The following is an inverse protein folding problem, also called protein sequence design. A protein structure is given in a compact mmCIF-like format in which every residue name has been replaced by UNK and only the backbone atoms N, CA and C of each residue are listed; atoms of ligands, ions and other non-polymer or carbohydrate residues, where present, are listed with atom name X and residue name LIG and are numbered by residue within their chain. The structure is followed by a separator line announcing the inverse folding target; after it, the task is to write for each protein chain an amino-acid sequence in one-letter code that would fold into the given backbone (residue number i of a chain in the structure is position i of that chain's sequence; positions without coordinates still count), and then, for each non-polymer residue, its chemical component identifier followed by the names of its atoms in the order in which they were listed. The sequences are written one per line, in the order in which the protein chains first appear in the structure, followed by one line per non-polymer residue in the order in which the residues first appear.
data_IF_209735488557
#
_entry.id   IF_209735488557
#
_cell.length_a   1.000
_cell.length_b   1.000
_cell.length_c   1.000
_cell.angle_alpha   90.00
_cell.angle_beta   90.00
_cell.angle_gamma   90.00
#
_symmetry.space_group_name_H-M   'P 1'
#
loop_
_entity.id
_entity.type
_entity.pdbx_description
1 polymer ?
#
# COMPACT_ATOMS: atom_id res chain seq x y z
N UNK A 1 21.17 -13.82 -0.49
CA UNK A 1 21.63 -12.20 0.40
C UNK A 1 20.90 -11.03 -0.77
N UNK A 2 21.88 -10.76 -2.10
CA UNK A 2 21.90 -9.66 -3.09
C UNK A 2 20.35 -9.98 -3.64
N UNK A 3 20.06 -11.11 -3.58
CA UNK A 3 18.17 -11.80 -4.72
C UNK A 3 17.19 -10.80 -4.50
N UNK A 4 17.32 -10.40 -2.67
CA UNK A 4 15.97 -9.53 -2.56
C UNK A 4 16.20 -8.03 -3.29
N UNK A 5 17.48 -7.76 -3.82
CA UNK A 5 17.39 -6.44 -4.48
C UNK A 5 17.08 -6.47 -5.52
N UNK A 6 17.58 -7.56 -6.42
CA UNK A 6 16.08 -8.03 -7.50
C UNK A 6 14.73 -7.77 -7.80
N UNK A 7 14.28 -8.71 -6.30
CA UNK A 7 12.73 -7.95 -6.82
C UNK A 7 12.18 -6.56 -6.42
N UNK A 8 12.88 -5.89 -6.79
CA UNK A 8 13.01 -4.55 -6.88
C UNK A 8 11.78 -3.37 -6.55
N UNK A 9 11.45 -3.77 -4.95
CA UNK A 9 10.10 -2.37 -4.27
C UNK A 9 9.68 -3.47 -3.90
N UNK A 10 9.59 -4.52 -3.22
CA UNK A 10 8.78 -5.05 -2.02
C UNK A 10 9.39 -5.03 -1.07
N UNK A 11 8.37 -4.47 -0.24
CA UNK A 11 9.31 -3.81 1.46
C UNK A 11 8.31 -4.80 2.14
N UNK A 12 7.73 -5.55 2.37
CA UNK A 12 6.96 -6.25 3.54
C UNK A 12 7.95 -6.78 4.76
N UNK A 13 7.33 -6.92 5.95
CA UNK A 13 7.62 -7.29 7.38
C UNK A 13 7.80 -8.82 6.97
N UNK A 14 8.86 -9.13 7.53
CA UNK A 14 8.93 -10.75 7.99
C UNK A 14 8.40 -11.73 8.39
N UNK A 15 7.53 -12.86 7.84
CA UNK A 15 6.59 -13.68 8.54
C UNK A 15 5.36 -13.52 7.42
N UNK A 16 5.01 -12.64 6.41
CA UNK A 16 4.20 -11.91 5.56
C UNK A 16 4.49 -12.60 4.34
N UNK A 17 3.68 -13.70 4.04
CA UNK A 17 3.48 -14.44 2.31
C UNK A 17 2.74 -13.52 1.85
N UNK A 18 3.07 -12.89 0.96
CA UNK A 18 2.03 -12.15 -0.34
C UNK A 18 1.36 -13.04 -1.51
N UNK A 19 2.22 -13.99 -1.62
CA UNK A 19 1.96 -14.74 -2.61
C UNK A 19 0.68 -15.71 -2.60
N UNK A 20 0.25 -16.18 -0.98
CA UNK A 20 -1.08 -16.47 -0.25
C UNK A 20 -2.28 -15.60 0.09
N UNK A 21 -2.01 -14.32 -0.58
CA UNK A 21 -2.50 -13.45 -0.21
C UNK A 21 -3.70 -13.24 -1.06
N UNK A 22 -4.95 -12.45 -1.32
CA UNK A 22 -5.60 -12.37 -2.23
C UNK A 22 -6.26 -10.74 -2.50
N UNK A 23 -6.08 -10.40 -3.56
CA UNK A 23 -5.72 -9.11 -4.23
C UNK A 23 -7.42 -8.80 -4.28
N UNK A 24 -7.48 -7.45 -3.46
CA UNK A 24 -8.57 -6.65 -3.66
C UNK A 24 -8.48 -5.44 -3.60
N UNK A 25 -9.08 -4.50 -4.28
CA UNK A 25 -9.29 -3.03 -4.75
C UNK A 25 -9.53 -2.63 -3.24
N UNK A 26 -8.86 -1.20 -2.96
CA UNK A 26 -8.79 -0.40 -1.69
C UNK A 26 -10.44 0.07 -1.28
N UNK A 27 -11.36 0.11 -2.15
CA UNK A 27 -12.38 0.72 -1.83
C UNK A 27 -13.34 -1.11 -0.98
N UNK A 28 -12.78 -2.12 -0.72
CA UNK A 28 -13.48 -2.80 -0.09
C UNK A 28 -13.28 -2.68 1.87
N UNK A 29 -12.47 -1.82 1.84
CA UNK A 29 -12.06 -1.34 3.31
C UNK A 29 -13.06 0.15 3.31
N UNK A 30 -14.02 0.72 2.41
CA UNK A 30 -14.58 2.27 3.00
C UNK A 30 -15.12 1.67 4.93
N UNK A 31 -14.77 2.81 5.36
CA UNK A 31 -15.18 2.94 6.86
C UNK A 31 -14.24 1.76 7.83
N UNK A 32 -13.27 1.45 7.25
CA UNK A 32 -12.56 0.49 7.85
C UNK A 32 -10.85 1.18 8.01
N UNK A 33 -10.60 0.88 9.18
CA UNK A 33 -8.72 0.76 9.13
C UNK A 33 -7.95 -0.24 8.27
N UNK A 34 -6.62 -0.14 7.95
CA UNK A 34 -5.94 -0.69 7.47
C UNK A 34 -4.51 -0.96 8.34
N UNK A 35 -4.01 -1.85 8.81
CA UNK A 35 -2.67 -2.06 9.43
C UNK A 35 -2.00 -2.52 8.04
N UNK A 36 -0.89 -1.43 8.14
CA UNK A 36 0.00 -2.18 7.20
C UNK A 36 1.24 -2.81 7.34
N UNK A 37 1.24 -4.04 6.55
CA UNK A 37 2.30 -4.83 6.85
C UNK A 37 3.71 -4.54 6.06
N UNK A 38 3.21 -3.73 5.16
CA UNK A 38 4.03 -3.36 4.10
C UNK A 38 3.53 -3.20 2.54
N UNK A 39 4.39 -3.06 1.70
CA UNK A 39 3.73 -2.31 0.30
C UNK A 39 4.94 -3.11 -0.75
N UNK A 40 4.30 -2.95 -1.94
CA UNK A 40 4.99 -3.34 -2.99
C UNK A 40 5.17 -2.71 -4.66
N UNK A 41 5.63 -2.70 -5.28
CA UNK A 41 5.40 -2.10 -6.77
C UNK A 41 5.15 -3.43 -7.68
N UNK A 42 3.79 -2.83 -8.61
CA UNK A 42 4.02 -4.01 -9.62
C UNK A 42 3.68 -3.11 -11.04
N UNK A 43 3.70 -3.76 -12.35
CA UNK A 43 3.08 -2.78 -13.29
C UNK A 43 1.76 -3.73 -14.14
N UNK A 44 1.25 -2.56 -14.23
CA UNK A 44 -0.20 -3.00 -14.85
C UNK A 44 -0.39 -2.43 -16.39
N UNK A 45 -1.60 -2.46 -16.66
CA UNK A 45 -1.89 -2.04 -18.16
C UNK A 45 -1.49 -0.19 -17.82
N UNK A 46 -1.43 0.28 -17.16
CA UNK A 46 -1.55 1.53 -17.04
C UNK A 46 0.18 2.04 -16.52
N UNK A 47 1.02 0.91 -16.01
CA UNK A 47 2.12 1.76 -15.78
C UNK A 47 2.25 0.76 -13.96
N UNK A 48 2.94 1.50 -13.72
CA UNK A 48 3.48 1.11 -12.59
C UNK A 48 2.84 1.53 -11.18
N UNK A 49 2.10 0.44 -10.43
CA UNK A 49 1.31 0.58 -9.35
C UNK A 49 1.89 0.44 -8.10
N UNK A 50 1.26 1.07 -6.90
CA UNK A 50 1.54 0.27 -5.55
C UNK A 50 0.39 -0.79 -5.05
N UNK A 51 0.84 -1.53 -4.26
CA UNK A 51 0.28 -2.82 -3.82
C UNK A 51 0.53 -2.91 -2.29
N UNK A 52 -0.44 -1.76 -1.42
CA UNK A 52 -0.40 -2.35 0.58
C UNK A 52 -0.59 -3.73 0.73
N UNK A 53 0.20 -3.96 1.64
CA UNK A 53 0.04 -5.50 2.24
C UNK A 53 -0.45 -5.14 3.67
N UNK A 54 -2.04 -5.80 3.81
CA UNK A 54 -2.40 -5.38 5.19
C UNK A 54 -3.95 -6.43 5.72
N UNK A 55 -3.94 -6.41 6.48
CA UNK A 55 -5.08 -7.09 6.90
C UNK A 55 -5.33 -8.68 6.26
N UNK A 56 -4.66 -9.33 5.93
CA UNK A 56 -4.21 -10.71 5.06
C UNK A 56 -4.19 -10.58 3.60
N UNK A 57 -4.40 -9.27 3.10
CA UNK A 57 -4.74 -8.77 1.68
C UNK A 57 -3.47 -8.00 0.93
N UNK A 58 -3.51 -7.95 -0.27
CA UNK A 58 -2.72 -7.73 -0.91
C UNK A 58 -3.50 -6.65 -1.79
N UNK A 59 -3.42 -5.08 -1.43
CA UNK A 59 -4.78 -3.93 -1.57
C UNK A 59 -4.52 -3.29 -2.13
N UNK A 60 -4.91 -3.25 -3.94
CA UNK A 60 -4.95 -2.35 -4.87
C UNK A 60 -4.93 -0.81 -4.65
N UNK A 61 -4.08 -0.06 -4.50
CA UNK A 61 -4.21 1.28 -3.94
C UNK A 61 -4.30 2.14 -5.34
N UNK A 62 -5.43 3.62 -5.33
CA UNK A 62 -4.72 4.28 -6.29
C UNK A 62 -4.00 5.14 -6.88
N UNK A 63 -3.86 5.30 -7.94
CA UNK A 63 -2.75 6.10 -9.08
C UNK A 63 -1.94 6.43 -7.77
N UNK A 64 -2.36 7.96 -7.19
CA UNK A 64 -2.11 9.07 -6.82
C UNK A 64 -0.72 7.91 -5.48
N UNK A 65 -1.60 7.08 -4.89
CA UNK A 65 -0.57 6.30 -4.07
C UNK A 65 0.68 6.03 -4.15
N UNK A 66 1.06 5.91 -5.55
CA UNK A 66 2.32 5.65 -5.91
C UNK A 66 3.21 6.83 -5.62
N UNK A 67 2.85 8.03 -5.83
CA UNK A 67 4.22 8.88 -5.27
C UNK A 67 3.90 9.14 -3.92
N UNK A 68 3.24 8.88 -3.12
CA UNK A 68 3.32 8.57 -1.69
C UNK A 68 4.41 7.75 -0.93
N UNK A 69 3.97 6.37 -1.66
CA UNK A 69 4.62 5.08 -1.35
C UNK A 69 6.39 5.14 -1.91
N UNK A 70 6.56 5.63 -2.98
CA UNK A 70 8.00 6.17 -3.69
C UNK A 70 8.44 7.13 -2.73
N UNK A 71 7.95 8.17 -2.14
CA UNK A 71 8.59 9.03 -1.55
C UNK A 71 9.03 7.97 0.44
N UNK A 72 8.22 7.14 0.86
CA UNK A 72 7.99 6.43 1.56
C UNK A 72 9.06 5.46 1.70
N UNK A 73 9.60 4.64 0.22
CA UNK A 73 11.06 4.71 0.19
C UNK A 73 12.00 4.69 0.15
N UNK A 74 12.12 5.87 -0.27
CA UNK A 74 13.14 6.65 -0.20
C UNK A 74 13.39 7.36 1.19
N UNK A 75 12.36 7.43 2.24
CA UNK A 75 12.76 8.08 3.09
C UNK A 75 13.35 6.83 4.77
N UNK A 76 14.12 6.41 5.11
CA UNK A 76 14.49 5.02 5.75
C UNK A 76 13.80 5.35 6.95
N UNK A 77 13.68 6.23 7.70
CA UNK A 77 12.80 6.30 8.75
C UNK A 77 11.54 5.79 8.64
N UNK A 78 10.74 6.53 7.57
CA UNK A 78 9.86 5.93 7.13
C UNK A 78 8.87 4.84 6.58
N UNK A 79 10.01 3.89 5.76
CA UNK A 79 10.07 2.49 5.95
C UNK A 79 10.28 1.99 7.06
N UNK A 80 10.92 2.30 7.21
CA UNK A 80 11.38 1.50 9.16
C UNK A 80 10.19 1.32 9.60
N UNK A 81 9.33 2.47 9.87
CA UNK A 81 7.98 3.01 10.79
C UNK A 81 7.01 1.68 9.80
N UNK A 82 6.72 1.51 8.72
CA UNK A 82 6.56 0.79 7.91
C UNK A 82 6.46 -0.73 8.56
N UNK A 83 8.10 -1.12 7.89
CA UNK A 83 7.92 -2.15 8.74
C UNK A 83 7.72 -2.82 10.12
N UNK A 84 7.69 -2.13 11.10
CA UNK A 84 7.71 -1.93 12.48
C UNK A 84 6.01 -2.07 12.90
N UNK A 85 5.50 -1.81 11.75
CA UNK A 85 3.67 -1.84 12.13
C UNK A 85 3.14 -0.27 12.88
N UNK A 86 3.96 0.63 11.80
CA UNK A 86 3.48 1.54 12.67
C UNK A 86 2.84 2.74 11.87
N UNK A 87 2.20 2.36 10.64
CA UNK A 87 1.55 2.61 9.58
C UNK A 87 0.12 2.22 9.15
N UNK A 88 -0.98 2.96 9.14
CA UNK A 88 -2.51 2.76 9.05
C UNK A 88 -3.17 3.67 8.31
N UNK A 89 -3.77 2.96 7.30
CA UNK A 89 -4.53 3.48 6.62
C UNK A 89 -6.19 3.98 7.12
N UNK A 90 -6.19 4.80 7.11
CA UNK A 90 -7.84 5.17 7.73
C UNK A 90 -8.78 6.37 7.05
N UNK A 91 -9.59 6.62 7.23
CA UNK A 91 -10.53 7.57 6.51
C UNK A 91 -11.21 6.87 5.12
N UNK A 92 -10.63 6.03 4.66
CA UNK A 92 -11.44 5.66 3.50
C UNK A 92 -12.80 5.64 2.77
N UNK A 93 -12.39 6.42 2.29
CA UNK A 93 -14.55 6.76 1.69
C UNK A 93 -14.32 6.62 -0.01
N UNK A 94 -15.73 6.46 -0.62
CA UNK A 94 -16.08 6.20 -1.61
C UNK A 94 -16.31 8.17 -2.38
N UNK A 95 -15.75 7.96 -3.85
CA UNK A 95 -15.83 9.60 -3.64
C UNK A 95 -15.46 10.08 -5.15
N UNK A 96 -15.68 10.98 -5.99
CA UNK A 96 -15.19 11.34 -7.14
C UNK A 96 -13.83 11.89 -7.64
N UNK A 97 -13.08 11.53 -8.21
CA UNK A 97 -12.48 12.12 -8.83
C UNK A 97 -12.43 13.49 -9.66
N UNK A 98 -11.58 14.68 -10.06
CA UNK A 98 -11.99 15.90 -10.36
C UNK A 98 -12.53 15.35 -11.98
N UNK A 99 -12.02 14.62 -12.38
CA UNK A 99 -12.87 14.23 -13.75
C UNK A 99 -14.14 13.42 -13.56
N UNK A 100 -14.52 13.17 -12.19
CA UNK A 100 -16.04 12.79 -12.39
C UNK A 100 -16.14 11.34 -12.29
N UNK A 101 -14.53 10.77 -12.28
CA UNK A 101 -14.67 9.32 -12.31
C UNK A 101 -14.46 8.54 -10.65
N UNK A 102 -14.98 7.56 -10.38
CA UNK A 102 -15.33 6.91 -9.28
C UNK A 102 -13.75 6.69 -8.74
N UNK A 103 -13.73 6.82 -7.50
CA UNK A 103 -12.27 6.95 -6.85
C UNK A 103 -12.49 6.45 -5.20
N UNK A 104 -11.67 6.11 -4.60
CA UNK A 104 -11.53 6.14 -3.07
C UNK A 104 -10.26 7.06 -2.13
N UNK A 105 -11.35 7.64 -1.31
CA UNK A 105 -10.16 9.04 -0.74
C UNK A 105 -9.77 8.45 0.44
N UNK A 106 -8.49 8.05 0.50
CA UNK A 106 -8.06 7.24 2.03
C UNK A 106 -6.75 8.51 2.65
N UNK A 107 -6.52 8.36 4.17
CA UNK A 107 -5.50 9.18 4.96
C UNK A 107 -4.35 7.90 5.34
N UNK A 108 -3.01 8.16 5.42
CA UNK A 108 -2.26 7.72 5.66
C UNK A 108 -1.65 7.83 7.36
N UNK A 109 -2.13 7.12 8.70
CA UNK A 109 -1.06 8.13 9.67
C UNK A 109 -1.03 7.01 10.59
N UNK A 110 -0.23 7.24 11.61
CA UNK A 110 0.54 6.95 12.98
C UNK A 110 -0.14 5.48 12.94
N UNK A 111 -0.17 4.98 13.81
CA UNK A 111 -1.03 3.76 14.53
C UNK A 111 -0.17 3.99 16.01
N UNK A 112 -0.98 4.06 16.64
CA UNK A 112 -1.17 4.38 18.13
C UNK A 112 -0.26 3.06 18.92
#
# INVERSE_FOLDING_TARGET
MFKKFNKGGSYVREGINTRDQEFCPLSNFIDQVIHVDGFFFTNGDYGKQVVVVGEGFNINMPARALEQFEAIKDDPEALKGVLAGKLVINEITAGKSKAGKPTTFYNLDDAE
#
